data_IF_594458391645
#
_entry.id   IF_594458391645
#
_cell.length_a   1.000
_cell.length_b   1.000
_cell.length_c   1.000
_cell.angle_alpha   90.00
_cell.angle_beta   90.00
_cell.angle_gamma   90.00
#
_symmetry.space_group_name_H-M   'P 1'
#
loop_
_entity.id
_entity.type
_entity.pdbx_description
1 polymer ?
#
# COMPACT_ATOMS: atom_id res chain seq x y z
N UNK A 1 7.67 20.99 -3.06
CA UNK A 1 6.38 20.63 -3.54
C UNK A 1 6.36 19.07 -3.15
N UNK A 2 5.29 18.86 -2.14
CA UNK A 2 5.45 17.65 -1.12
C UNK A 2 3.98 16.49 -2.14
N UNK A 3 3.42 15.48 -1.28
CA UNK A 3 2.41 14.76 -1.66
C UNK A 3 1.21 15.71 -1.39
N UNK A 4 0.25 15.82 -1.92
CA UNK A 4 -1.10 16.11 -1.78
C UNK A 4 -2.20 14.89 -2.36
N UNK A 5 -3.10 14.63 -1.94
CA UNK A 5 -4.31 14.54 -2.32
C UNK A 5 -4.12 12.91 -2.75
N UNK A 6 -3.68 12.20 -1.78
CA UNK A 6 -3.22 11.06 -1.71
C UNK A 6 -4.37 10.00 -1.40
N UNK A 7 -4.47 8.90 -1.89
CA UNK A 7 -5.58 7.75 -1.22
C UNK A 7 -4.88 6.68 -0.91
N UNK A 8 -4.03 6.25 0.20
CA UNK A 8 -3.69 5.35 0.59
C UNK A 8 -4.71 3.58 0.51
N UNK A 9 -4.05 2.90 -0.65
CA UNK A 9 -4.70 2.16 -0.58
C UNK A 9 -4.14 0.42 0.04
N UNK A 10 -5.06 -0.45 0.53
CA UNK A 10 -4.52 -1.73 0.84
C UNK A 10 -5.68 -2.55 1.12
N UNK A 11 -5.52 -3.99 1.34
CA UNK A 11 -6.37 -5.37 1.02
C UNK A 11 -6.52 -5.52 2.93
N UNK A 12 -6.67 -4.82 3.73
CA UNK A 12 -7.08 -5.10 5.11
C UNK A 12 -8.03 -3.96 5.70
N UNK A 13 -9.15 -4.76 5.06
CA UNK A 13 -10.25 -4.03 5.96
C UNK A 13 -10.15 -3.29 7.40
N UNK A 14 -9.59 -4.35 8.40
CA UNK A 14 -9.00 -4.06 9.65
C UNK A 14 -8.42 -2.70 9.78
N UNK A 15 -7.01 -2.94 9.01
CA UNK A 15 -6.11 -1.61 8.91
C UNK A 15 -6.94 -0.23 8.52
N UNK A 16 -7.58 -0.54 7.21
CA UNK A 16 -7.63 0.72 6.55
C UNK A 16 -9.06 1.57 7.46
N UNK A 17 -10.11 0.21 8.25
CA UNK A 17 -10.78 1.06 9.19
C UNK A 17 -10.45 1.28 10.35
N UNK A 18 -9.51 1.01 11.26
CA UNK A 18 -8.81 1.55 11.93
C UNK A 18 -8.00 2.95 11.53
N UNK A 19 -7.50 3.11 10.46
CA UNK A 19 -6.79 4.16 10.18
C UNK A 19 -7.78 5.47 10.24
N UNK A 20 -9.08 5.72 9.59
CA UNK A 20 -10.01 6.10 9.42
C UNK A 20 -10.96 6.48 11.41
N UNK A 21 -10.19 5.95 11.89
CA UNK A 21 -10.77 5.83 13.34
C UNK A 21 -10.21 6.75 14.28
N UNK A 22 -11.03 7.99 14.72
CA UNK A 22 -10.13 9.06 15.71
C UNK A 22 -9.51 8.41 16.92
N UNK A 23 -9.80 7.09 17.48
CA UNK A 23 -9.77 6.42 18.82
C UNK A 23 -8.81 5.69 18.27
N UNK A 24 -7.60 5.94 19.35
CA UNK A 24 -6.31 5.17 19.89
C UNK A 24 -6.42 3.81 19.79
N UNK A 25 -5.67 2.95 19.21
CA UNK A 25 -5.85 1.36 18.69
C UNK A 25 -4.87 1.16 19.60
N UNK A 26 -5.07 0.01 20.73
CA UNK A 26 -4.72 -0.24 21.75
C UNK A 26 -4.29 -2.15 21.37
N UNK A 27 -4.35 -1.97 20.30
CA UNK A 27 -3.88 -3.37 19.78
C UNK A 27 -1.82 -3.34 19.95
N UNK A 28 -1.15 -4.86 19.70
CA UNK A 28 -0.33 -4.59 19.01
C UNK A 28 0.65 -3.97 18.08
N UNK A 29 -0.31 -3.85 16.84
CA UNK A 29 -0.24 -2.88 15.81
C UNK A 29 -0.37 -1.52 16.00
N UNK A 30 -0.77 -0.95 17.01
CA UNK A 30 -1.43 0.58 17.13
C UNK A 30 -0.68 1.43 17.69
N UNK A 31 0.64 1.12 17.63
CA UNK A 31 2.29 2.46 17.98
C UNK A 31 2.11 2.50 15.83
N UNK A 32 2.21 1.75 15.31
CA UNK A 32 2.30 1.93 13.81
C UNK A 32 1.48 2.25 13.09
N UNK A 33 -0.41 2.16 13.84
CA UNK A 33 -1.08 2.50 12.74
C UNK A 33 -1.27 4.21 13.23
N UNK A 34 -1.39 4.23 14.59
CA UNK A 34 -0.82 5.99 14.90
C UNK A 34 0.05 6.93 14.72
N UNK A 35 1.26 6.48 14.17
CA UNK A 35 2.03 6.89 13.25
C UNK A 35 1.49 7.10 12.07
N UNK A 36 1.20 6.00 11.49
CA UNK A 36 0.52 5.85 10.26
C UNK A 36 -0.49 7.10 9.85
N UNK A 37 -0.99 7.58 10.77
CA UNK A 37 -2.09 8.53 10.91
C UNK A 37 -1.90 9.41 10.95
N UNK A 38 -0.27 9.77 12.08
CA UNK A 38 0.20 11.38 11.97
C UNK A 38 0.89 11.06 10.75
N UNK A 39 1.48 10.58 10.18
CA UNK A 39 1.85 11.17 8.74
C UNK A 39 0.83 10.95 7.51
N UNK A 40 -0.56 10.73 7.44
CA UNK A 40 -1.69 10.84 6.37
C UNK A 40 -2.02 12.50 7.43
N UNK A 41 -2.35 12.74 8.00
CA UNK A 41 -2.17 14.34 8.38
C UNK A 41 -1.36 15.39 8.15
N UNK A 42 -0.38 14.75 8.09
CA UNK A 42 0.74 15.77 7.69
C UNK A 42 0.40 15.86 5.73
N UNK A 43 -0.34 15.05 4.90
CA UNK A 43 -0.36 14.90 3.58
C UNK A 43 -1.31 16.03 3.42
N UNK A 44 -2.01 16.56 2.45
CA UNK A 44 -2.69 17.80 2.60
C UNK A 44 -3.90 16.75 1.70
N UNK A 45 -5.11 16.03 2.09
CA UNK A 45 -5.72 15.89 1.32
C UNK A 45 -5.83 13.82 1.72
N UNK A 46 -5.01 13.62 1.97
CA UNK A 46 -4.82 12.23 2.19
C UNK A 46 -5.75 11.20 2.83
N UNK A 47 -5.95 10.28 2.16
CA UNK A 47 -7.56 9.62 3.06
C UNK A 47 -6.51 7.80 2.83
N UNK A 48 -7.32 7.20 3.61
CA UNK A 48 -7.34 5.44 3.44
C UNK A 48 -8.36 4.99 2.95
N UNK A 49 -7.96 3.70 1.77
CA UNK A 49 -9.39 3.48 1.19
C UNK A 49 -8.80 1.76 1.67
N UNK A 50 -10.11 0.89 1.56
CA UNK A 50 -9.59 -0.67 1.45
C UNK A 50 -10.05 -0.85 0.10
N UNK A 51 -9.06 -1.91 -0.61
CA UNK A 51 -9.35 -2.51 -2.40
C UNK A 51 -9.53 -3.96 -2.35
N UNK A 52 -10.26 -4.40 -3.19
CA UNK A 52 -9.83 -5.70 -3.37
C UNK A 52 -8.68 -6.50 -3.71
N UNK A 53 -8.18 -7.63 -3.01
CA UNK A 53 -6.63 -7.95 -2.89
C UNK A 53 -6.12 -7.93 -4.32
N UNK A 54 -6.97 -8.41 -5.31
CA UNK A 54 -6.34 -8.23 -7.04
C UNK A 54 -6.36 -6.86 -6.99
N UNK A 55 -6.44 -5.75 -6.36
CA UNK A 55 -6.24 -4.47 -7.41
C UNK A 55 -5.20 -4.12 -6.14
N UNK A 56 -4.84 -4.93 -5.04
CA UNK A 56 -3.49 -4.92 -4.55
C UNK A 56 -2.30 -5.49 -4.85
N UNK A 57 -2.47 -6.33 -5.94
CA UNK A 57 -1.39 -7.47 -6.68
C UNK A 57 -0.09 -7.36 -6.87
N UNK A 58 0.21 -5.96 -6.82
CA UNK A 58 1.45 -5.95 -7.02
C UNK A 58 2.15 -5.64 -5.60
N UNK A 59 1.18 -5.10 -4.32
CA UNK A 59 1.99 -4.98 -3.15
C UNK A 59 1.59 -6.52 -2.77
N UNK A 60 0.95 -7.35 -2.83
CA UNK A 60 0.68 -8.55 -2.11
C UNK A 60 1.71 -9.64 -3.05
N UNK A 61 1.83 -9.35 -4.11
CA UNK A 61 3.25 -10.11 -4.48
C UNK A 61 4.87 -9.53 -3.75
N UNK A 62 4.76 -8.37 -3.71
CA UNK A 62 5.99 -7.79 -2.79
C UNK A 62 6.19 -8.21 -1.39
N UNK A 63 4.85 -8.00 -1.10
CA UNK A 63 5.12 -9.15 0.67
C UNK A 63 5.14 -9.85 0.51
N UNK A 64 4.39 -11.10 -0.71
CA UNK A 64 5.19 -12.16 -0.34
C UNK A 64 6.18 -12.71 -0.59
N UNK A 65 6.81 -12.10 -1.11
CA UNK A 65 8.50 -12.14 -1.63
C UNK A 65 9.05 -11.81 -0.37
N UNK A 66 9.19 -10.47 0.00
CA UNK A 66 9.47 -10.29 1.32
C UNK A 66 9.46 -11.37 2.16
N UNK A 67 7.99 -11.85 2.85
CA UNK A 67 8.47 -12.99 3.65
C UNK A 67 8.91 -14.34 3.52
N UNK A 68 9.32 -14.62 2.10
CA UNK A 68 10.24 -15.81 1.81
C UNK A 68 11.42 -15.22 1.65
N UNK A 69 12.11 -13.73 1.35
CA UNK A 69 13.37 -13.42 0.71
C UNK A 69 13.92 -13.80 2.43
N UNK A 70 15.52 -14.34 2.10
CA UNK A 70 16.44 -15.01 3.15
C UNK A 70 17.32 -13.67 3.49
N UNK A 71 17.36 -12.91 1.98
CA UNK A 71 18.67 -11.92 1.61
C UNK A 71 17.88 -10.24 1.62
N UNK A 72 18.69 -9.68 1.79
CA UNK A 72 17.99 -8.05 2.01
C UNK A 72 18.15 -7.86 0.15
N UNK A 73 16.72 -7.10 -0.54
CA UNK A 73 16.71 -7.31 -1.73
C UNK A 73 16.50 -5.76 -2.16
N UNK A 74 17.38 -4.86 -2.93
CA UNK A 74 17.22 -3.41 -3.25
C UNK A 74 17.60 -2.91 -4.50
N UNK A 75 16.43 -2.49 -5.29
CA UNK A 75 16.01 -2.48 -6.60
C UNK A 75 15.96 -0.84 -6.96
N UNK A 76 16.86 -0.17 -7.55
CA UNK A 76 16.57 1.28 -7.97
C UNK A 76 16.41 1.57 -8.81
N UNK A 77 16.70 0.97 -10.35
CA UNK A 77 17.09 1.11 -11.34
C UNK A 77 15.97 0.12 -12.26
N UNK A 78 15.94 -0.86 -11.64
CA UNK A 78 14.76 -2.00 -12.44
C UNK A 78 13.71 -2.26 -11.46
N UNK A 79 12.82 -2.88 -12.39
CA UNK A 79 11.61 -3.23 -12.07
C UNK A 79 11.82 -4.54 -11.83
N UNK A 80 11.36 -5.34 -10.60
CA UNK A 80 11.60 -6.41 -9.55
C UNK A 80 10.78 -7.48 -10.96
N UNK A 81 11.70 -8.47 -11.55
CA UNK A 81 11.07 -9.37 -12.28
C UNK A 81 9.61 -10.59 -11.54
N UNK A 82 9.79 -10.05 -10.45
CA UNK A 82 8.20 -10.78 -10.09
C UNK A 82 6.99 -9.97 -9.33
N UNK A 83 7.43 -8.38 -10.23
CA UNK A 83 5.82 -7.67 -10.94
C UNK A 83 5.70 -7.53 -12.40
N UNK A 84 6.23 -8.08 -12.95
CA UNK A 84 6.95 -7.54 -14.26
C UNK A 84 5.37 -8.67 -15.21
N UNK A 85 4.67 -9.31 -14.77
CA UNK A 85 3.89 -9.91 -15.48
C UNK A 85 2.28 -8.94 -15.26
N UNK A 86 2.35 -8.29 -13.89
CA UNK A 86 1.26 -7.21 -13.42
C UNK A 86 1.13 -5.79 -14.54
N UNK A 87 2.60 -5.97 -14.82
CA UNK A 87 2.75 -4.44 -15.16
C UNK A 87 2.72 -4.50 -17.17
N UNK A 88 2.85 -5.41 -17.56
CA UNK A 88 2.46 -5.91 -18.89
C UNK A 88 1.09 -6.63 -18.79
N UNK A 89 0.11 -7.06 -17.93
CA UNK A 89 -1.31 -6.62 -17.70
C UNK A 89 -1.95 -5.81 -18.24
N UNK A 90 -1.11 -4.54 -17.39
CA UNK A 90 -1.82 -3.01 -17.18
C UNK A 90 -1.31 -2.16 -18.53
N UNK A 91 -0.69 -2.63 -19.16
CA UNK A 91 -0.08 -2.28 -20.49
C UNK A 91 -0.96 -2.10 -21.80
N UNK A 92 -1.40 -3.36 -20.89
CA UNK A 92 -2.34 -4.48 -22.27
C UNK A 92 -3.71 -4.41 -22.51
N UNK A 93 -4.10 -3.51 -21.11
CA UNK A 93 -5.92 -2.98 -20.74
C UNK A 93 -6.00 -1.58 -21.91
N UNK A 94 -6.73 -1.80 -22.70
CA UNK A 94 -7.09 -0.59 -23.15
C UNK A 94 -7.96 0.26 -22.51
N UNK A 95 -7.31 1.82 -22.31
CA UNK A 95 -8.13 2.53 -21.18
C UNK A 95 -9.80 2.66 -22.00
N UNK A 96 -10.28 2.35 -21.10
CA UNK A 96 -11.88 2.31 -20.89
C UNK A 96 -12.62 3.85 -20.65
N UNK A 97 -12.63 4.99 -21.58
CA UNK A 97 -13.00 5.92 -21.17
C UNK A 97 -14.69 5.95 -21.01
#
# INVERSE_FOLDING_TARGET
>A
MGLQNVLLEGDSLHISSALLQSSTNMSTIGPILEDTKYFLKMIAGANASHVLCQENSVAHKLARFGLHCRVDCTWFDETPYLICDLIEEDISTPCTM
#
